data_IF_740022335998
#
_entry.id   IF_740022335998
#
_cell.length_a   1.000
_cell.length_b   1.000
_cell.length_c   1.000
_cell.angle_alpha   90.00
_cell.angle_beta   90.00
_cell.angle_gamma   90.00
#
_symmetry.space_group_name_H-M   'P 1'
#
loop_
_entity.id
_entity.type
_entity.pdbx_description
1 polymer ?
#
# COMPACT_ATOMS: atom_id res chain seq x y z
N UNK A 1 -18.49 38.50 -13.68
CA UNK A 1 -18.52 37.49 -14.65
C UNK A 1 -17.58 36.35 -15.67
N UNK A 2 -17.28 35.41 -15.32
CA UNK A 2 -16.44 34.99 -16.26
C UNK A 2 -16.82 35.09 -17.98
N UNK A 3 -15.88 35.15 -18.46
CA UNK A 3 -16.49 35.37 -20.49
C UNK A 3 -16.48 33.96 -21.03
N UNK A 4 -17.19 34.52 -21.78
CA UNK A 4 -18.10 32.86 -22.72
C UNK A 4 -16.90 32.15 -23.44
N UNK A 5 -15.82 33.34 -23.68
CA UNK A 5 -14.42 32.66 -23.98
C UNK A 5 -13.85 31.58 -22.68
N UNK A 6 -13.57 32.32 -22.00
CA UNK A 6 -12.97 31.43 -20.23
C UNK A 6 -13.85 29.99 -19.89
N UNK A 7 -15.25 30.36 -20.19
CA UNK A 7 -15.92 28.81 -20.22
C UNK A 7 -15.76 27.75 -20.95
N UNK A 8 -15.84 28.60 -22.19
CA UNK A 8 -15.25 27.68 -23.50
C UNK A 8 -13.92 26.49 -23.17
N UNK A 9 -13.08 27.62 -22.58
CA UNK A 9 -11.53 27.50 -22.14
C UNK A 9 -11.72 26.22 -21.37
N UNK A 10 -12.64 26.52 -19.97
CA UNK A 10 -12.81 25.61 -19.24
C UNK A 10 -13.54 24.25 -19.33
N UNK A 11 -14.59 24.30 -20.41
CA UNK A 11 -15.04 23.18 -20.76
C UNK A 11 -13.89 22.21 -21.72
N UNK A 12 -13.42 22.49 -22.35
CA UNK A 12 -12.51 22.34 -23.14
C UNK A 12 -10.99 21.38 -22.11
N UNK A 13 -10.53 22.34 -21.51
CA UNK A 13 -9.40 21.64 -20.16
C UNK A 13 -10.46 20.40 -19.14
N UNK A 14 -11.12 20.75 -18.77
CA UNK A 14 -12.43 19.42 -18.21
C UNK A 14 -12.65 18.18 -19.33
N UNK A 15 -12.80 18.30 -20.35
CA UNK A 15 -13.03 17.50 -21.46
C UNK A 15 -11.38 16.37 -21.52
N UNK A 16 -10.50 17.30 -21.34
CA UNK A 16 -9.09 17.20 -21.52
C UNK A 16 -9.38 15.63 -20.32
N UNK A 17 -9.26 16.33 -19.14
CA UNK A 17 -9.17 15.56 -18.12
C UNK A 17 -9.84 14.86 -18.05
N UNK A 18 -11.23 14.48 -18.44
CA UNK A 18 -11.78 13.32 -18.40
C UNK A 18 -10.79 12.27 -19.43
N UNK A 19 -10.47 12.55 -20.33
CA UNK A 19 -9.71 11.29 -21.06
C UNK A 19 -8.89 11.00 -20.71
N UNK A 20 -7.59 12.09 -19.98
CA UNK A 20 -6.63 11.41 -19.26
C UNK A 20 -7.31 10.40 -17.87
N UNK A 21 -8.34 10.80 -17.47
CA UNK A 21 -8.41 10.15 -16.04
C UNK A 21 -9.17 8.80 -16.58
N UNK A 22 -10.16 8.63 -17.46
CA UNK A 22 -10.40 7.92 -18.19
C UNK A 22 -9.13 6.69 -18.66
N UNK A 23 -8.04 7.12 -19.42
CA UNK A 23 -7.16 6.45 -19.85
C UNK A 23 -5.96 6.11 -18.46
N UNK A 24 -5.91 6.37 -17.52
CA UNK A 24 -5.45 6.07 -15.90
C UNK A 24 -6.02 4.89 -15.79
N UNK A 25 -7.70 5.10 -15.20
CA UNK A 25 -8.34 3.58 -15.25
C UNK A 25 -8.39 2.64 -16.03
N UNK A 26 -8.36 2.69 -17.09
CA UNK A 26 -7.86 1.76 -18.05
C UNK A 26 -6.71 0.99 -17.39
N UNK A 27 -5.41 1.53 -17.87
CA UNK A 27 -3.92 1.15 -17.33
C UNK A 27 -3.93 0.69 -15.67
N UNK A 28 -4.87 1.42 -15.00
CA UNK A 28 -4.97 0.82 -13.63
C UNK A 28 -5.54 -0.69 -13.26
N UNK A 29 -6.46 -0.39 -14.27
CA UNK A 29 -7.24 -2.09 -14.26
C UNK A 29 -6.56 -2.97 -15.32
N UNK A 30 -5.27 -3.13 -15.96
CA UNK A 30 -4.44 -3.65 -16.49
C UNK A 30 -3.23 -4.14 -15.46
N UNK A 31 -2.49 -3.18 -14.59
CA UNK A 31 -1.59 -2.98 -13.72
C UNK A 31 -2.27 -3.95 -12.81
N UNK A 32 -3.33 -3.75 -12.28
CA UNK A 32 -4.33 -4.59 -11.55
C UNK A 32 -4.54 -6.24 -11.30
N UNK A 33 -4.89 -6.26 -12.86
CA UNK A 33 -4.86 -7.90 -13.20
C UNK A 33 -3.36 -8.52 -13.07
N UNK A 34 -2.86 -7.89 -13.74
CA UNK A 34 -1.06 -8.60 -13.23
C UNK A 34 -0.79 -8.84 -12.21
N UNK A 35 -0.97 -7.94 -11.20
CA UNK A 35 -0.43 -7.63 -9.97
C UNK A 35 -1.42 -8.82 -9.17
N UNK A 36 -2.68 -9.47 -9.33
CA UNK A 36 -3.34 -10.08 -9.01
C UNK A 36 -2.87 -11.79 -9.34
N UNK A 37 -2.46 -11.87 -10.68
CA UNK A 37 -2.24 -12.83 -11.14
C UNK A 37 -0.85 -13.70 -10.79
N UNK A 38 0.25 -12.46 -10.30
CA UNK A 38 1.67 -12.48 -9.53
C UNK A 38 1.45 -13.23 -8.11
N UNK A 39 0.29 -12.53 -7.29
CA UNK A 39 0.16 -12.75 -6.09
C UNK A 39 -0.50 -14.12 -5.73
N UNK A 40 -1.23 -14.33 -6.93
CA UNK A 40 -2.34 -15.58 -6.71
C UNK A 40 -0.94 -16.45 -7.07
N UNK A 41 -0.64 -16.81 -7.67
CA UNK A 41 0.96 -17.71 -8.10
C UNK A 41 2.29 -17.76 -6.92
N UNK A 42 1.96 -16.75 -5.99
CA UNK A 42 3.01 -16.67 -5.09
C UNK A 42 2.49 -17.22 -3.77
N UNK A 43 1.13 -17.20 -3.38
CA UNK A 43 0.33 -18.09 -2.30
C UNK A 43 0.45 -19.62 -2.06
N UNK A 44 0.78 -20.79 -3.09
CA UNK A 44 0.72 -21.80 -3.18
C UNK A 44 2.30 -22.02 -1.99
N UNK A 45 3.45 -21.23 -2.52
CA UNK A 45 4.77 -21.17 -1.63
C UNK A 45 4.35 -20.79 -0.19
N UNK A 46 3.91 -19.48 0.01
CA UNK A 46 3.61 -18.81 1.26
C UNK A 46 2.87 -19.65 2.27
N UNK A 47 2.17 -20.35 1.62
CA UNK A 47 0.92 -20.98 2.59
C UNK A 47 2.24 -22.86 3.17
N UNK A 48 3.03 -23.11 1.92
CA UNK A 48 3.64 -23.99 2.31
C UNK A 48 5.05 -24.07 3.58
N UNK A 49 5.48 -23.04 3.30
CA UNK A 49 6.23 -22.15 4.35
C UNK A 49 5.50 -22.08 5.64
N UNK A 50 5.17 -21.64 5.72
CA UNK A 50 3.94 -21.64 6.89
C UNK A 50 3.37 -22.86 8.07
N UNK A 51 3.04 -23.51 6.60
CA UNK A 51 3.27 -24.85 7.31
C UNK A 51 4.10 -25.60 7.45
N UNK A 52 5.54 -25.38 7.05
CA UNK A 52 6.27 -26.14 7.88
C UNK A 52 6.88 -25.67 8.52
N UNK A 53 7.08 -23.90 8.96
CA UNK A 53 7.17 -23.29 9.82
C UNK A 53 6.52 -23.81 11.48
N UNK A 54 5.04 -23.66 11.05
CA UNK A 54 4.45 -24.45 12.47
C UNK A 54 4.58 -25.84 12.60
N UNK A 55 4.91 -26.64 11.53
CA UNK A 55 5.30 -27.94 12.06
C UNK A 55 6.89 -28.06 12.78
N UNK A 56 7.73 -27.28 12.33
CA UNK A 56 8.89 -27.00 13.12
C UNK A 56 9.17 -26.33 14.36
N UNK A 57 8.10 -25.40 14.21
CA UNK A 57 8.15 -25.02 15.63
C UNK A 57 7.12 -25.58 16.63
N UNK A 58 6.36 -26.17 16.39
CA UNK A 58 5.60 -27.18 17.17
C UNK A 58 6.37 -28.42 18.22
N UNK A 59 7.02 -28.13 17.26
CA UNK A 59 8.30 -29.42 18.25
C UNK A 59 9.46 -29.11 18.94
N UNK A 60 9.39 -27.76 18.68
CA UNK A 60 10.64 -27.07 19.59
C UNK A 60 10.26 -26.64 21.07
N UNK A 61 10.05 -27.98 21.59
CA UNK A 61 9.68 -27.83 23.37
C UNK A 61 10.76 -27.17 24.29
N UNK A 62 11.95 -27.27 23.75
CA UNK A 62 12.96 -25.86 24.82
C UNK A 62 12.83 -24.72 23.83
N UNK A 63 12.61 -23.69 24.57
CA UNK A 63 12.74 -22.40 24.38
C UNK A 63 14.14 -21.98 24.52
N UNK A 64 15.31 -22.50 24.99
CA UNK A 64 16.19 -22.08 25.53
C UNK A 64 17.55 -22.69 24.05
N UNK A 65 17.70 -21.63 23.30
CA UNK A 65 18.42 -21.74 21.75
C UNK A 65 17.52 -21.52 21.12
N UNK A 66 16.13 -21.62 21.33
CA UNK A 66 15.61 -21.07 20.29
C UNK A 66 16.12 -19.90 19.30
N UNK A 67 15.58 -19.57 18.02
CA UNK A 67 16.25 -18.27 17.02
C UNK A 67 15.42 -17.13 17.62
N UNK A 68 16.33 -16.30 17.82
CA UNK A 68 15.82 -14.76 18.50
C UNK A 68 14.77 -14.32 17.56
N UNK A 69 14.47 -14.58 16.05
CA UNK A 69 13.80 -14.21 15.12
C UNK A 69 12.55 -14.46 15.48
N UNK A 70 12.48 -15.98 16.47
CA UNK A 70 11.23 -16.31 16.71
C UNK A 70 10.81 -16.18 17.92
N UNK A 71 11.69 -15.71 19.05
CA UNK A 71 11.22 -16.16 20.45
C UNK A 71 11.23 -14.17 20.50
N UNK A 72 11.49 -13.62 20.06
CA UNK A 72 12.78 -12.26 20.55
C UNK A 72 13.91 -11.69 21.38
N UNK A 73 14.29 -10.42 21.11
CA UNK A 73 15.12 -10.49 22.39
C UNK A 73 15.10 -10.52 23.63
N UNK A 74 13.64 -10.68 23.74
CA UNK A 74 13.45 -10.41 25.45
C UNK A 74 12.60 -9.36 25.92
N UNK A 75 13.16 -8.02 25.01
CA UNK A 75 13.07 -6.93 24.86
C UNK A 75 11.66 -6.33 24.27
N UNK A 76 11.30 -5.34 24.48
CA UNK A 76 9.99 -4.74 23.89
C UNK A 76 10.60 -3.16 23.94
N UNK A 77 11.56 -2.11 23.67
CA UNK A 77 11.99 -0.91 23.85
C UNK A 77 12.18 -0.09 22.78
N UNK A 78 12.69 -1.01 21.54
CA UNK A 78 12.56 -0.49 20.22
C UNK A 78 11.84 -1.17 19.20
N UNK A 79 11.15 -0.34 18.71
CA UNK A 79 9.99 -0.65 17.13
C UNK A 79 10.60 -0.08 16.39
N UNK A 80 11.07 -1.08 15.13
CA UNK A 80 11.08 -0.85 13.60
C UNK A 80 9.41 -1.30 13.00
N UNK A 81 9.25 -0.19 12.40
CA UNK A 81 8.42 0.60 11.61
C UNK A 81 8.46 0.32 10.15
N UNK A 82 8.04 -0.92 9.23
CA UNK A 82 8.51 -1.17 8.03
C UNK A 82 6.88 -0.75 7.07
N UNK A 83 7.04 0.89 6.87
CA UNK A 83 5.27 1.57 5.92
C UNK A 83 5.62 1.14 4.40
N UNK A 84 4.82 0.48 3.98
CA UNK A 84 5.08 0.47 2.45
C UNK A 84 3.90 1.32 2.18
N UNK A 85 4.16 2.15 0.80
CA UNK A 85 3.15 2.87 0.01
C UNK A 85 3.38 2.85 -1.07
N UNK A 86 2.36 3.64 -2.27
CA UNK A 86 2.76 4.37 -3.31
C UNK A 86 4.01 4.88 -3.35
N UNK A 87 4.64 4.64 -4.85
CA UNK A 87 5.68 5.85 -5.64
C UNK A 87 4.92 7.41 -5.91
N UNK A 88 3.63 7.02 -6.79
CA UNK A 88 2.83 8.21 -6.77
C UNK A 88 1.66 8.73 -6.49
N UNK A 89 1.09 9.25 -6.04
CA UNK A 89 -0.57 9.83 -6.06
C UNK A 89 -1.45 9.12 -6.98
N UNK A 90 -2.30 9.73 -6.73
CA UNK A 90 -3.73 9.51 -7.70
C UNK A 90 -3.99 8.30 -7.35
N UNK A 91 -4.05 7.73 -5.92
CA UNK A 91 -4.75 6.20 -5.73
C UNK A 91 -5.71 6.82 -4.45
N UNK A 92 -6.60 7.62 -4.66
CA UNK A 92 -7.33 7.73 -3.37
C UNK A 92 -7.04 7.84 -1.94
N UNK A 93 -7.45 7.41 -1.36
CA UNK A 93 -6.92 7.12 0.25
C UNK A 93 -5.71 6.58 0.38
N UNK A 94 -5.22 5.31 -0.21
CA UNK A 94 -4.33 4.41 -0.46
C UNK A 94 -3.46 4.48 0.53
N UNK A 95 -2.24 5.40 -0.07
CA UNK A 95 -1.72 6.36 0.59
C UNK A 95 -1.71 6.79 2.15
N UNK A 96 -2.62 7.87 2.10
CA UNK A 96 -2.84 7.93 3.57
C UNK A 96 -3.47 7.17 4.59
N UNK A 97 -4.28 6.16 4.51
CA UNK A 97 -4.83 5.16 4.91
C UNK A 97 -3.83 4.16 5.71
N UNK A 98 -2.99 3.86 5.02
CA UNK A 98 -1.32 3.32 5.41
C UNK A 98 -1.18 3.91 6.51
N UNK A 99 -0.30 5.40 6.07
CA UNK A 99 0.03 6.17 6.83
C UNK A 99 -0.46 6.41 8.17
N UNK A 100 -1.67 6.41 8.31
CA UNK A 100 -2.90 7.19 9.51
C UNK A 100 -2.48 5.80 10.43
N UNK A 101 -2.75 4.37 10.21
CA UNK A 101 -2.44 3.41 10.66
C UNK A 101 -0.93 3.27 11.31
N UNK A 102 0.16 3.62 10.56
CA UNK A 102 1.80 3.72 11.02
C UNK A 102 1.99 4.50 12.09
N UNK A 103 1.45 5.75 11.88
CA UNK A 103 1.28 6.68 12.80
C UNK A 103 0.55 6.94 13.91
N UNK A 104 -0.40 6.14 14.24
CA UNK A 104 -1.09 5.54 15.24
C UNK A 104 -0.49 4.87 16.22
N UNK A 105 -0.09 3.66 15.65
CA UNK A 105 0.52 3.17 15.94
C UNK A 105 2.07 3.48 16.71
N UNK A 106 2.75 4.39 15.86
CA UNK A 106 4.00 4.78 16.48
C UNK A 106 3.57 6.01 17.36
N UNK A 107 2.76 6.86 17.27
CA UNK A 107 2.28 7.53 18.36
C UNK A 107 1.95 6.80 19.67
N UNK A 108 1.55 5.93 19.68
CA UNK A 108 1.15 4.98 20.64
C UNK A 108 2.52 4.71 21.69
N UNK A 109 3.28 3.78 20.84
CA UNK A 109 4.27 3.45 21.01
C UNK A 109 5.58 4.63 21.86
N UNK A 110 5.36 5.63 21.16
CA UNK A 110 5.91 6.47 21.90
C UNK A 110 5.62 7.60 23.13
N UNK A 111 4.02 6.92 23.15
CA UNK A 111 3.21 7.70 24.25
C UNK A 111 3.52 6.45 25.74
N UNK A 112 4.27 5.56 25.21
CA UNK A 112 4.66 4.12 26.37
C UNK A 112 6.09 4.46 26.28
N UNK A 113 6.42 5.55 26.23
CA UNK A 113 7.94 5.33 26.24
C UNK A 113 8.64 4.72 25.19
N UNK A 114 8.34 4.09 24.43
CA UNK A 114 9.29 3.19 23.21
C UNK A 114 9.96 3.93 22.42
N UNK A 115 11.41 3.68 22.06
CA UNK A 115 11.77 4.27 20.78
C UNK A 115 11.26 3.45 19.80
N UNK A 116 10.92 4.28 18.70
CA UNK A 116 10.22 3.88 17.15
C UNK A 116 11.57 4.26 15.84
N UNK A 117 11.87 3.69 14.76
CA UNK A 117 12.39 3.79 14.20
C UNK A 117 11.32 3.65 12.87
N UNK A 118 11.32 4.07 11.62
CA UNK A 118 10.61 3.96 10.34
C UNK A 118 11.35 3.81 9.36
N UNK A 119 11.12 2.61 8.57
CA UNK A 119 11.82 2.92 7.74
C UNK A 119 10.64 3.08 6.09
N UNK A 120 10.31 3.99 5.49
CA UNK A 120 9.67 3.78 4.64
C UNK A 120 9.99 3.71 2.88
N UNK A 121 9.31 2.11 2.51
CA UNK A 121 9.29 1.77 1.21
C UNK A 121 8.19 2.09 0.68
N UNK A 122 8.34 3.14 -0.27
CA UNK A 122 7.78 3.67 -1.21
C UNK A 122 7.64 5.39 -1.25
N UNK A 123 7.86 6.13 -2.23
CA UNK A 123 7.81 7.52 -1.47
C UNK A 123 6.54 8.28 -0.59
N UNK A 124 5.62 7.98 -1.20
CA UNK A 124 4.63 8.74 -0.62
C UNK A 124 4.15 8.27 1.43
N UNK A 125 4.74 7.20 1.52
CA UNK A 125 4.59 7.02 3.23
C UNK A 125 5.62 8.16 3.51
N UNK A 126 6.69 8.62 2.86
CA UNK A 126 7.82 9.10 3.71
C UNK A 126 7.25 10.71 3.76
N UNK A 127 6.61 11.13 2.45
CA UNK A 127 5.37 12.17 2.15
C UNK A 127 4.56 12.24 3.36
N UNK A 128 4.02 11.69 4.06
CA UNK A 128 2.39 11.79 4.72
C UNK A 128 3.36 11.44 6.29
N UNK A 129 4.14 11.02 6.44
CA UNK A 129 4.92 10.88 7.93
C UNK A 129 6.02 12.07 8.35
N UNK A 130 6.22 12.62 7.20
CA UNK A 130 7.11 13.25 7.43
C UNK A 130 6.89 14.76 8.85
N UNK A 131 5.79 15.12 8.56
CA UNK A 131 5.61 16.40 9.40
C UNK A 131 5.08 15.83 10.70
N UNK A 132 5.15 14.77 11.38
CA UNK A 132 4.66 14.39 12.76
C UNK A 132 5.70 13.19 13.37
N UNK A 133 6.23 12.50 12.24
CA UNK A 133 6.83 11.53 12.69
C UNK A 133 8.66 11.91 11.50
N UNK A 134 8.89 13.08 11.22
CA UNK A 134 10.23 13.10 10.39
C UNK A 134 11.53 12.45 10.55
N UNK A 135 11.35 12.73 12.32
CA UNK A 135 12.58 12.28 13.04
C UNK A 135 12.93 11.09 13.42
N UNK A 136 12.04 10.40 13.60
CA UNK A 136 11.87 8.70 13.41
C UNK A 136 12.12 7.93 11.95
N UNK A 137 12.10 8.61 10.47
CA UNK A 137 12.28 8.48 9.55
C UNK A 137 13.70 8.38 9.44
N UNK A 138 14.53 7.40 9.25
CA UNK A 138 15.42 6.78 9.51
C UNK A 138 16.50 6.48 7.75
N UNK A 139 15.37 5.97 7.01
CA UNK A 139 15.75 5.04 5.96
C UNK A 139 14.20 5.56 4.87
N UNK A 140 14.89 5.31 4.03
CA UNK A 140 13.62 5.84 2.66
C UNK A 140 14.06 4.90 1.38
N UNK A 141 13.61 3.45 1.12
CA UNK A 141 13.63 2.74 0.10
C UNK A 141 12.38 2.82 -0.77
N UNK A 142 13.05 3.82 -2.40
CA UNK A 142 12.38 3.33 -3.01
C UNK A 142 12.13 2.70 -4.19
N UNK A 143 11.30 2.60 -5.63
CA UNK A 143 11.32 1.24 -6.71
C UNK A 143 11.14 2.17 -8.24
N UNK A 144 11.36 3.31 -8.26
CA UNK A 144 11.65 4.12 -8.89
C UNK A 144 12.15 3.10 -10.46
N UNK A 145 11.84 3.24 -11.56
CA UNK A 145 12.34 2.25 -12.49
C UNK A 145 12.00 0.53 -12.43
N UNK A 146 11.18 0.41 -11.04
CA UNK A 146 11.11 -1.03 -11.20
C UNK A 146 9.79 -1.14 -11.94
N UNK A 147 9.99 -1.75 -13.17
CA UNK A 147 8.94 -2.28 -13.83
C UNK A 147 7.57 -3.28 -13.20
N UNK A 148 8.25 -4.04 -12.25
CA UNK A 148 7.57 -5.18 -11.57
C UNK A 148 8.20 -5.21 -10.33
N UNK A 149 7.63 -5.63 -9.07
CA UNK A 149 8.22 -5.59 -7.83
C UNK A 149 8.25 -7.06 -7.73
N UNK A 150 9.64 -7.91 -7.49
CA UNK A 150 10.18 -9.00 -7.68
C UNK A 150 10.36 -9.44 -6.16
N UNK A 151 10.84 -10.53 -6.16
CA UNK A 151 11.61 -10.97 -4.89
C UNK A 151 13.18 -10.31 -4.74
N UNK A 152 13.63 -10.42 -5.54
CA UNK A 152 14.89 -9.28 -5.30
C UNK A 152 14.74 -7.74 -4.21
N UNK A 153 13.82 -7.15 -4.73
CA UNK A 153 13.07 -6.35 -4.35
C UNK A 153 12.95 -6.19 -2.77
N UNK A 154 11.97 -7.65 -2.70
CA UNK A 154 11.57 -7.77 -1.28
C UNK A 154 12.41 -8.25 -0.06
N UNK A 155 13.61 -9.03 -0.81
CA UNK A 155 14.92 -9.61 -0.54
C UNK A 155 15.76 -8.36 -0.07
N UNK A 156 16.20 -7.18 -0.42
CA UNK A 156 16.50 -6.01 -0.19
C UNK A 156 16.25 -4.95 0.72
N UNK A 157 14.97 -5.00 0.82
CA UNK A 157 14.40 -4.95 2.48
C UNK A 157 14.33 -6.13 3.47
N UNK A 158 14.36 -6.95 3.48
CA UNK A 158 14.51 -8.36 4.20
C UNK A 158 15.69 -8.43 4.78
N UNK A 159 16.92 -8.20 4.28
CA UNK A 159 18.23 -8.08 4.39
C UNK A 159 18.56 -7.13 5.11
N UNK A 160 18.23 -5.94 5.03
CA UNK A 160 18.26 -4.86 5.48
C UNK A 160 17.74 -4.59 7.29
N UNK A 161 16.22 -5.21 7.05
CA UNK A 161 15.68 -5.55 8.05
C UNK A 161 16.57 -6.74 9.16
N UNK A 162 16.95 -7.80 8.41
CA UNK A 162 17.81 -8.52 9.33
C UNK A 162 19.17 -8.28 9.73
N UNK A 163 20.05 -7.42 8.95
CA UNK A 163 21.46 -6.94 9.65
C UNK A 163 21.11 -5.58 10.87
N UNK A 164 19.81 -5.29 10.77
CA UNK A 164 19.88 -4.19 11.57
C UNK A 164 19.20 -4.87 13.42
N UNK A 165 18.15 -5.95 12.66
CA UNK A 165 18.21 -6.82 14.13
C UNK A 165 19.27 -7.67 14.65
N UNK A 166 20.19 -8.55 13.57
CA UNK A 166 21.54 -8.91 14.20
C UNK A 166 22.32 -7.55 14.91
N UNK A 167 22.54 -6.61 14.17
CA UNK A 167 22.94 -5.21 14.83
C UNK A 167 22.42 -4.90 16.31
N UNK A 168 21.41 -5.61 16.80
CA UNK A 168 20.97 -5.30 17.71
C UNK A 168 19.70 -3.43 18.17
N UNK A 169 19.47 -3.47 16.81
CA UNK A 169 19.45 -1.84 16.26
C UNK A 169 17.44 -1.68 16.95
N UNK A 170 16.98 -2.89 17.00
CA UNK A 170 15.26 -2.88 17.32
C UNK A 170 14.93 -4.44 18.29
N UNK A 171 14.09 -4.61 18.54
CA UNK A 171 13.65 -5.51 19.37
C UNK A 171 12.35 -6.32 18.85
N UNK A 172 11.41 -5.10 18.07
CA UNK A 172 9.97 -5.77 17.39
C UNK A 172 10.43 -4.91 16.59
N UNK A 173 9.55 -5.89 14.87
CA UNK A 173 9.41 -5.40 13.88
C UNK A 173 8.42 -5.34 13.23
N UNK A 174 7.42 -4.40 12.48
CA UNK A 174 6.08 -4.70 12.26
C UNK A 174 5.88 -3.74 10.51
N UNK A 175 5.82 -4.29 9.66
CA UNK A 175 5.17 -3.77 8.39
C UNK A 175 3.53 -3.36 8.26
N UNK A 176 3.50 -2.17 8.09
CA UNK A 176 2.08 -1.94 7.06
C UNK A 176 2.13 -1.63 5.92
N UNK A 177 1.05 -2.25 5.12
CA UNK A 177 0.75 -2.53 3.85
C UNK A 177 -0.88 -2.33 3.70
N UNK A 178 -1.60 -2.55 2.49
CA UNK A 178 -2.78 -2.38 2.38
C UNK A 178 -3.24 -3.81 1.50
N UNK A 179 -4.04 -4.67 2.32
CA UNK A 179 -4.46 -5.74 2.15
C UNK A 179 -5.42 -5.65 0.73
N UNK A 180 -5.21 -6.49 -0.35
CA UNK A 180 -6.33 -6.26 -1.40
C UNK A 180 -7.68 -7.62 -0.91
N UNK A 181 -8.96 -7.05 -0.96
CA UNK A 181 -9.69 -7.21 -0.93
C UNK A 181 -11.08 -7.41 -2.23
N UNK A 182 -10.66 -6.40 -2.50
CA UNK A 182 -11.80 -5.92 -3.77
C UNK A 182 -10.64 -4.66 -4.29
N UNK A 183 -11.63 -4.29 -5.65
CA UNK A 183 -11.16 -2.66 -6.15
C UNK A 183 -12.00 -1.74 -4.95
N UNK A 184 -12.91 -2.00 -4.73
CA UNK A 184 -13.48 -0.62 -4.00
C UNK A 184 -13.17 -0.85 -2.12
N UNK A 185 -12.73 -1.85 -2.04
CA UNK A 185 -12.14 -2.28 -0.71
C UNK A 185 -10.77 -2.94 -0.80
N UNK A 186 -9.66 -2.01 0.06
CA UNK A 186 -8.55 -2.38 0.48
C UNK A 186 -7.98 -1.65 2.11
N UNK A 187 -7.76 -3.04 2.87
CA UNK A 187 -7.37 -2.96 4.10
C UNK A 187 -6.29 -2.37 4.65
N UNK A 188 -6.06 -1.33 5.13
CA UNK A 188 -4.62 -1.49 5.81
C UNK A 188 -4.62 -2.05 6.97
N UNK A 189 -3.53 -2.93 6.95
CA UNK A 189 -2.97 -3.89 8.02
C UNK A 189 -1.95 -3.75 8.20
N UNK A 190 -1.27 -4.17 9.83
CA UNK A 190 -0.22 -3.79 10.36
C UNK A 190 -0.13 -5.68 10.06
N UNK A 191 1.46 -6.40 10.23
CA UNK A 191 1.76 -7.52 10.35
C UNK A 191 3.04 -7.35 11.22
N UNK A 192 3.28 -7.58 12.32
CA UNK A 192 4.57 -8.63 12.76
C UNK A 192 5.06 -9.18 12.05
N UNK A 193 6.60 -9.23 12.23
CA UNK A 193 7.43 -10.16 11.36
C UNK A 193 8.32 -10.23 12.14
N UNK A 194 8.67 -9.50 13.58
CA UNK A 194 9.99 -9.85 14.32
C UNK A 194 9.63 -9.57 15.59
N UNK A 195 9.70 -10.75 16.89
CA UNK A 195 9.41 -11.71 16.47
C UNK A 195 8.19 -12.31 15.39
N UNK A 196 8.55 -13.67 15.12
CA UNK A 196 7.08 -13.90 13.72
C UNK A 196 6.76 -14.64 14.70
N UNK A 197 4.90 -14.77 14.55
CA UNK A 197 3.75 -14.67 14.99
C UNK A 197 3.90 -16.50 13.93
N UNK A 198 4.15 -17.17 14.48
CA UNK A 198 3.38 -18.25 14.10
C UNK A 198 2.07 -18.76 14.11
N UNK A 199 1.34 -19.02 12.96
CA UNK A 199 0.05 -19.82 13.16
C UNK A 199 0.25 -20.81 14.28
N UNK A 200 -1.02 -20.31 15.08
CA UNK A 200 -0.93 -21.21 16.42
C UNK A 200 -1.87 -22.54 14.97
N UNK A 201 -0.92 -23.63 15.80
CA UNK A 201 -1.10 -25.21 15.03
C UNK A 201 -2.31 -25.23 15.30
N UNK A 202 -3.20 -24.82 13.91
CA UNK A 202 -4.77 -25.51 13.79
C UNK A 202 -5.07 -26.42 14.74
N UNK A 203 -5.57 -26.60 15.97
CA UNK A 203 -5.96 -28.27 16.20
C UNK A 203 -7.16 -28.81 15.16
N UNK A 204 -6.23 -29.04 14.24
CA UNK A 204 -6.99 -29.82 12.99
C UNK A 204 -6.59 -31.15 13.70
N UNK A 205 -7.41 -31.90 14.50
CA UNK A 205 -7.07 -33.53 15.10
C UNK A 205 -7.05 -34.27 13.40
N UNK A 206 -7.25 -33.89 12.59
CA UNK A 206 -7.19 -34.49 11.31
C UNK A 206 -5.93 -34.64 10.76
N UNK A 207 -4.75 -33.39 11.04
CA UNK A 207 -3.19 -33.49 10.76
C UNK A 207 -2.75 -34.43 10.89
N UNK A 208 -3.05 -35.03 12.39
CA UNK A 208 -2.44 -36.19 13.24
C UNK A 208 -2.48 -37.49 12.28
N UNK A 209 -2.94 -37.72 11.32
CA UNK A 209 -2.68 -39.26 10.28
C UNK A 209 -1.98 -39.60 9.34
N UNK A 210 -1.40 -38.57 8.76
CA UNK A 210 -0.56 -38.62 7.39
C UNK A 210 0.08 -36.73 7.73
N UNK A 211 0.93 -36.52 8.80
CA UNK A 211 2.00 -36.19 8.72
C UNK A 211 3.61 -36.91 8.14
N UNK A 212 3.80 -36.46 6.93
CA UNK A 212 5.09 -37.29 6.42
C UNK A 212 6.17 -37.02 7.92
N UNK A 213 6.91 -37.71 8.15
CA UNK A 213 8.02 -37.78 9.53
C UNK A 213 9.48 -37.03 8.35
N UNK A 214 9.38 -35.99 8.69
CA UNK A 214 10.16 -35.47 7.53
C UNK A 214 11.58 -35.36 8.90
N UNK A 215 12.95 -36.21 7.98
CA UNK A 215 14.21 -36.00 8.32
C UNK A 215 15.30 -35.11 8.08
N UNK A 216 15.40 -34.35 9.20
CA UNK A 216 16.06 -33.02 8.78
C UNK A 216 17.37 -32.95 9.08
N UNK A 217 18.59 -32.82 7.93
CA UNK A 217 20.13 -32.85 8.10
C UNK A 217 20.21 -31.40 7.45
N UNK A 218 21.53 -30.81 8.25
CA UNK A 218 22.21 -31.05 9.46
C UNK A 218 21.45 -31.26 10.60
N UNK A 219 20.78 -30.06 11.03
CA UNK A 219 20.45 -29.72 12.24
C UNK A 219 18.90 -29.06 12.25
N UNK A 220 17.95 -29.65 13.12
CA UNK A 220 16.67 -28.72 12.62
C UNK A 220 16.76 -27.16 13.15
N UNK A 221 17.89 -26.70 14.59
CA UNK A 221 17.56 -25.26 14.54
C UNK A 221 18.03 -24.71 13.08
N UNK A 222 19.35 -25.06 12.90
CA UNK A 222 20.01 -24.36 11.39
C UNK A 222 19.16 -24.15 10.49
N UNK A 223 18.23 -25.15 9.96
CA UNK A 223 17.20 -24.95 9.20
C UNK A 223 16.30 -24.28 9.11
N UNK A 224 15.38 -23.93 10.50
CA UNK A 224 14.92 -23.00 11.36
C UNK A 224 15.28 -22.17 10.96
N UNK A 225 16.56 -21.45 11.28
CA UNK A 225 17.57 -20.12 11.32
C UNK A 225 17.10 -19.93 10.04
N UNK A 226 17.92 -20.35 8.96
CA UNK A 226 17.24 -20.35 7.76
C UNK A 226 16.10 -20.25 7.02
N UNK A 227 15.35 -20.88 7.26
CA UNK A 227 13.72 -20.68 7.04
C UNK A 227 13.25 -19.50 7.71
N UNK A 228 13.53 -19.02 8.69
CA UNK A 228 13.25 -17.95 9.23
C UNK A 228 13.25 -16.63 8.52
N UNK A 229 14.44 -16.61 8.32
CA UNK A 229 15.22 -15.46 7.26
C UNK A 229 14.62 -15.53 6.33
N UNK A 230 14.31 -16.73 5.85
CA UNK A 230 13.53 -16.49 4.16
C UNK A 230 12.05 -16.64 4.43
N UNK A 231 11.36 -16.59 5.60
CA UNK A 231 9.89 -16.44 5.86
C UNK A 231 9.98 -14.85 6.10
N UNK A 232 10.51 -14.27 6.86
CA UNK A 232 10.59 -12.59 6.33
C UNK A 232 10.58 -11.82 5.40
N UNK A 233 11.61 -12.48 4.29
CA UNK A 233 11.85 -12.08 3.22
C UNK A 233 10.23 -12.75 2.58
N UNK A 234 9.47 -13.23 2.22
CA UNK A 234 8.47 -13.97 1.83
C UNK A 234 7.15 -13.06 2.34
N UNK A 235 7.19 -12.56 3.63
CA UNK A 235 6.01 -12.14 4.11
C UNK A 235 6.25 -10.39 3.85
N UNK A 236 7.49 -10.44 3.67
CA UNK A 236 7.58 -8.83 2.87
C UNK A 236 6.96 -8.73 1.47
N UNK A 237 7.73 -9.71 1.04
CA UNK A 237 7.31 -9.82 -0.65
C UNK A 237 5.99 -10.54 -0.86
N UNK A 238 4.78 -10.32 -0.10
CA UNK A 238 3.39 -11.00 -0.04
C UNK A 238 3.15 -9.82 0.36
N UNK A 239 3.80 -8.76 1.39
CA UNK A 239 3.17 -7.14 1.73
C UNK A 239 3.42 -6.57 0.45
N UNK A 240 4.53 -6.91 0.26
CA UNK A 240 4.69 -5.74 -1.11
C UNK A 240 3.38 -5.60 -2.57
N UNK A 241 3.42 -7.41 -2.89
CA UNK A 241 2.13 -7.75 -3.75
C UNK A 241 1.07 -7.52 -3.66
N UNK A 242 0.48 -7.60 -2.44
CA UNK A 242 -0.74 -6.93 -1.97
C UNK A 242 -1.00 -5.70 -1.72
N UNK A 243 0.64 -4.73 -1.80
CA UNK A 243 -0.05 -3.21 -1.58
C UNK A 243 0.22 -2.90 -3.03
N UNK A 244 0.63 -3.27 -4.08
CA UNK A 244 0.51 -3.28 -5.51
C UNK A 244 -0.49 -3.28 -6.11
N UNK A 245 -1.62 -4.46 -6.08
CA UNK A 245 -2.88 -5.03 -6.26
C UNK A 245 -3.54 -3.71 -5.62
N UNK A 246 -3.66 -3.43 -4.08
CA UNK A 246 -4.16 -2.41 -3.41
C UNK A 246 -4.25 -0.76 -4.34
N UNK A 247 -2.89 -0.53 -4.70
CA UNK A 247 -2.69 0.52 -4.96
C UNK A 247 -3.51 0.69 -6.55
N UNK A 248 -3.63 -0.56 -7.34
CA UNK A 248 -3.90 -0.51 -8.37
C UNK A 248 -5.43 0.05 -8.69
N UNK A 249 -6.11 -1.09 -7.53
CA UNK A 249 -7.50 -0.79 -7.35
C UNK A 249 -8.18 0.33 -6.75
N UNK A 250 -6.99 1.20 -5.88
CA UNK A 250 -7.49 2.21 -5.46
C UNK A 250 -7.85 3.42 -6.53
N UNK A 251 -6.05 3.20 -7.30
CA UNK A 251 -6.16 3.69 -8.77
C UNK A 251 -7.30 3.62 -9.43
N UNK A 252 -7.88 3.00 -10.18
CA UNK A 252 -8.89 2.45 -10.76
C UNK A 252 -10.12 3.35 -10.42
N UNK A 253 -10.21 2.56 -8.90
CA UNK A 253 -11.45 3.42 -8.43
C UNK A 253 -11.67 5.36 -8.32
N UNK A 254 -10.37 5.69 -7.83
CA UNK A 254 -10.17 7.37 -7.65
C UNK A 254 -10.45 7.62 -8.86
N UNK A 255 -9.91 7.07 -9.86
CA UNK A 255 -9.81 7.81 -11.12
C UNK A 255 -11.17 7.18 -12.17
N UNK A 256 -12.09 6.28 -12.07
CA UNK A 256 -13.25 6.09 -12.36
C UNK A 256 -14.37 7.52 -11.62
N UNK A 257 -14.19 8.05 -10.50
CA UNK A 257 -14.48 8.68 -9.58
C UNK A 257 -14.41 10.33 -10.56
N UNK A 258 -13.25 9.84 -10.90
CA UNK A 258 -12.84 11.47 -11.30
C UNK A 258 -13.42 11.74 -12.75
N UNK A 259 -13.17 10.48 -13.21
CA UNK A 259 -13.70 10.67 -14.58
C UNK A 259 -15.53 10.85 -14.45
N UNK A 260 -16.55 10.48 -13.24
CA UNK A 260 -17.58 11.11 -13.26
C UNK A 260 -17.98 11.96 -12.86
N UNK A 261 -16.98 13.11 -12.59
CA UNK A 261 -17.35 14.13 -11.61
C UNK A 261 -16.61 15.10 -12.82
N UNK A 262 -15.50 15.19 -13.75
CA UNK A 262 -15.43 15.52 -14.74
C UNK A 262 -16.73 15.26 -15.92
N UNK A 263 -17.37 14.69 -16.12
CA UNK A 263 -18.49 14.48 -16.91
C UNK A 263 -19.59 15.62 -16.36
N UNK A 264 -20.04 15.51 -15.10
CA UNK A 264 -21.26 16.16 -13.94
C UNK A 264 -20.65 17.91 -14.27
N UNK A 265 -19.30 18.26 -14.24
CA UNK A 265 -18.53 19.30 -14.18
C UNK A 265 -18.57 19.77 -16.04
N UNK A 266 -18.59 19.28 -16.77
CA UNK A 266 -18.79 19.42 -18.38
C UNK A 266 -20.48 19.84 -18.36
N UNK A 267 -21.26 19.35 -17.71
CA UNK A 267 -22.70 19.35 -18.12
C UNK A 267 -23.05 20.90 -17.21
N UNK A 268 -22.97 21.04 -16.39
CA UNK A 268 -22.92 22.38 -15.88
C UNK A 268 -22.56 23.19 -16.21
N UNK A 269 -20.96 23.20 -16.86
CA UNK A 269 -20.31 24.12 -17.47
C UNK A 269 -21.10 24.42 -18.98
N UNK A 270 -21.69 23.14 -18.93
CA UNK A 270 -22.33 23.71 -20.99
C UNK A 270 -23.79 24.59 -20.23
N UNK A 271 -24.68 23.69 -19.55
CA UNK A 271 -25.96 24.69 -19.14
C UNK A 271 -25.49 26.13 -19.18
N UNK A 272 -24.02 26.46 -17.99
CA UNK A 272 -23.60 27.95 -17.83
C UNK A 272 -23.29 28.84 -18.91
N UNK A 273 -22.79 27.94 -19.64
CA UNK A 273 -22.16 28.83 -21.10
C UNK A 273 -23.69 29.34 -22.21
N UNK A 274 -24.24 28.35 -22.40
CA UNK A 274 -25.70 28.56 -23.17
C UNK A 274 -26.65 29.36 -22.41
N UNK A 275 -26.75 29.65 -21.13
CA UNK A 275 -27.57 30.47 -20.21
C UNK A 275 -26.71 32.04 -20.90
N UNK A 276 -25.31 31.99 -20.80
CA UNK A 276 -25.29 33.30 -20.83
C UNK A 276 -24.47 33.93 -22.10
N UNK A 277 -24.54 33.08 -22.65
CA UNK A 277 -24.29 33.16 -24.32
C UNK A 277 -25.97 33.71 -24.71
N UNK A 278 -27.44 33.37 -24.32
CA UNK A 278 -28.55 33.92 -24.44
C UNK A 278 -28.68 35.10 -23.87
N UNK A 279 -28.37 35.08 -22.83
CA UNK A 279 -28.20 36.33 -22.24
C UNK A 279 -27.23 37.38 -23.22
N UNK A 280 -25.92 37.42 -23.09
CA UNK A 280 -25.27 37.68 -24.62
C UNK A 280 -26.41 38.34 -25.42
N UNK A 281 -26.83 37.17 -26.42
CA UNK A 281 -27.58 37.39 -27.56
C UNK A 281 -28.57 38.66 -27.00
N UNK A 282 -29.38 37.95 -26.50
CA UNK A 282 -30.66 38.95 -26.25
C UNK A 282 -30.28 40.43 -25.75
N UNK A 283 -28.90 40.95 -25.07
CA UNK A 283 -28.62 42.07 -24.80
C UNK A 283 -28.01 42.94 -25.94
N UNK A 284 -27.72 42.23 -26.57
CA UNK A 284 -27.06 42.96 -28.17
C UNK A 284 -28.20 42.85 -28.89
N UNK A 285 -29.28 42.03 -29.09
CA UNK A 285 -30.56 42.59 -29.66
C UNK A 285 -31.14 43.65 -29.44
N UNK A 286 -30.97 43.84 -27.71
CA UNK A 286 -32.17 45.30 -27.35
C UNK A 286 -31.26 46.34 -27.51
N UNK A 287 -29.93 46.17 -27.56
CA UNK A 287 -28.92 47.27 -28.19
C UNK A 287 -28.87 47.47 -29.35
N UNK A 288 -29.03 46.72 -29.98
CA UNK A 288 -29.48 47.00 -31.66
C UNK A 288 -30.76 47.34 -32.05
N UNK A 289 -31.93 47.18 -31.35
CA UNK A 289 -33.23 47.50 -31.28
C UNK A 289 -33.76 49.34 -31.13
N UNK A 290 -33.00 49.30 -29.50
CA UNK A 290 -33.06 50.71 -28.84
C UNK A 290 -31.81 51.74 -29.80
N UNK A 291 -30.56 51.11 -30.38
CA UNK A 291 -30.28 51.91 -30.98
C UNK A 291 -30.78 52.15 -32.46
N UNK A 292 -31.68 51.66 -32.96
CA UNK A 292 -32.50 51.65 -34.89
C UNK A 292 -33.79 52.42 -33.69
N UNK A 293 -34.47 52.83 -33.02
CA UNK A 293 -35.00 53.75 -32.22
C UNK A 293 -34.49 54.89 -32.08
N UNK A 294 -33.55 55.52 -32.02
CA UNK A 294 -33.16 56.38 -31.80
C UNK A 294 -32.74 57.20 -32.48
N UNK A 295 -32.43 57.10 -33.93
CA UNK A 295 -32.67 57.49 -35.25
C UNK A 295 -33.85 57.96 -35.76
#
# INVERSE_FOLDING_TARGET
MASLKDLRNRIASVKATRKITKAMQMVAAAKLRRAQEVAEAARPYAERMDAVLASLAGRITNRDGASPLLVGTGKDDTHLLVVMTAERGLCGGFNSNIAKLARADALKLLSQGKTVKIMTVGRKGADNLRRDLGKQIFEKRDFRGVRQIGFTEAGAVSDRVLEMFDAGEFDVATIYFSEFQSVIAQKPTALQLIPAKLPEAADDASAGKNAAIYDYEPDEQVILGQLLKRNIATQIFRGLLENAASEQGARMSAMDNATRNAGEMIDKLTITYNRQRQAQITKELIEIISGAEAL
#
